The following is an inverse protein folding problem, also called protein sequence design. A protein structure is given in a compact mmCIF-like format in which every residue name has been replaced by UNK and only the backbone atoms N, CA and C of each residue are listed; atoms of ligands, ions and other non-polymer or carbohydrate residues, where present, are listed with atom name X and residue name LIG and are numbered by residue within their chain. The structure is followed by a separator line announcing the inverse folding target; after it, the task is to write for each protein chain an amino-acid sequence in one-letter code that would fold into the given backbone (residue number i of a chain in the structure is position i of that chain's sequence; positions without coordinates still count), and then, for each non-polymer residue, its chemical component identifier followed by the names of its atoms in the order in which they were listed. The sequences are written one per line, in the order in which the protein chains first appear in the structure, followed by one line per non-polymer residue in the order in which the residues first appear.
data_IF_246493263950
#
_entry.id   IF_246493263950
#
_cell.length_a   1.000
_cell.length_b   1.000
_cell.length_c   1.000
_cell.angle_alpha   90.00
_cell.angle_beta   90.00
_cell.angle_gamma   90.00
#
_symmetry.space_group_name_H-M   'P 1'
#
loop_
_entity.id
_entity.type
_entity.pdbx_description
1 polymer ?
#
# COMPACT_ATOMS: atom_id res chain seq x y z
N UNK A 1 -6.69 -21.47 -28.16
CA UNK A 1 -7.35 -19.99 -27.45
C UNK A 1 -8.13 -20.59 -26.36
N UNK A 2 -7.69 -19.79 -25.20
CA UNK A 2 -8.32 -20.53 -23.79
C UNK A 2 -8.84 -19.59 -23.55
N UNK A 3 -9.99 -19.90 -23.25
CA UNK A 3 -11.80 -19.51 -22.83
C UNK A 3 -11.01 -18.57 -21.63
N UNK A 4 -11.33 -17.50 -21.08
CA UNK A 4 -10.94 -17.43 -20.07
C UNK A 4 -12.21 -17.10 -19.07
N UNK A 5 -12.21 -18.42 -18.29
CA UNK A 5 -13.05 -18.97 -17.56
C UNK A 5 -14.10 -17.31 -17.26
N UNK A 6 -15.24 -17.47 -16.62
CA UNK A 6 -15.96 -16.46 -15.78
C UNK A 6 -15.76 -16.17 -14.55
N UNK A 7 -14.78 -16.93 -13.85
CA UNK A 7 -14.51 -17.18 -12.30
C UNK A 7 -13.25 -16.39 -12.64
N UNK A 8 -12.43 -16.47 -13.74
CA UNK A 8 -10.89 -15.17 -14.09
C UNK A 8 -11.70 -13.76 -13.53
N UNK A 9 -12.06 -13.48 -14.52
CA UNK A 9 -12.88 -12.30 -14.42
C UNK A 9 -13.54 -11.67 -13.52
N UNK A 10 -14.38 -12.68 -12.31
CA UNK A 10 -14.92 -12.11 -11.71
C UNK A 10 -13.60 -12.03 -10.25
N UNK A 11 -12.34 -12.68 -10.33
CA UNK A 11 -11.59 -12.88 -9.61
C UNK A 11 -10.45 -11.31 -9.96
N UNK A 12 -10.64 -10.56 -11.48
CA UNK A 12 -10.09 -9.54 -11.32
C UNK A 12 -11.14 -8.29 -11.26
N UNK A 13 -12.45 -8.46 -11.14
CA UNK A 13 -13.32 -7.56 -11.19
C UNK A 13 -13.20 -7.76 -9.36
N UNK A 14 -12.94 -8.74 -8.90
CA UNK A 14 -12.78 -8.38 -7.34
C UNK A 14 -11.74 -7.75 -6.60
N UNK A 15 -10.61 -8.35 -7.18
CA UNK A 15 -9.01 -7.52 -7.16
C UNK A 15 -9.09 -5.71 -7.43
N UNK A 16 -9.88 -5.56 -8.71
CA UNK A 16 -9.71 -4.06 -9.18
C UNK A 16 -10.67 -3.50 -8.48
N UNK A 17 -12.20 -3.96 -8.44
CA UNK A 17 -12.83 -2.77 -7.71
C UNK A 17 -13.38 -2.81 -6.40
N UNK A 18 -12.91 -3.82 -5.73
CA UNK A 18 -13.10 -4.00 -4.61
C UNK A 18 -12.30 -2.72 -3.74
N UNK A 19 -10.90 -2.61 -4.15
CA UNK A 19 -9.72 -1.82 -3.67
C UNK A 19 -10.10 -0.38 -4.62
N UNK A 20 -10.72 -0.34 -5.65
CA UNK A 20 -11.59 0.88 -5.71
C UNK A 20 -12.56 1.78 -5.02
N UNK A 21 -13.61 1.06 -4.29
CA UNK A 21 -14.05 1.59 -3.64
C UNK A 21 -14.15 1.77 -2.47
N UNK A 22 -13.22 1.16 -1.75
CA UNK A 22 -12.36 2.04 -0.69
C UNK A 22 -11.46 3.12 -0.82
N UNK A 23 -10.77 3.10 -1.75
CA UNK A 23 -9.93 4.34 -2.29
C UNK A 23 -10.64 5.37 -2.36
N UNK A 24 -12.13 5.36 -2.82
CA UNK A 24 -12.79 6.70 -3.23
C UNK A 24 -13.73 7.40 -2.06
N UNK A 25 -13.49 6.37 -0.92
CA UNK A 25 -14.36 6.73 0.35
C UNK A 25 -13.55 7.97 1.40
N UNK A 26 -14.26 8.74 1.19
CA UNK A 26 -13.84 9.98 2.43
C UNK A 26 -13.08 9.34 3.95
N UNK A 27 -12.05 9.80 3.90
CA UNK A 27 -11.07 9.43 5.22
C UNK A 27 -11.81 10.44 6.34
N UNK A 28 -11.92 9.58 7.20
CA UNK A 28 -12.26 10.32 8.94
C UNK A 28 -11.61 10.62 9.25
N UNK A 29 -11.56 11.82 9.46
CA UNK A 29 -10.53 12.74 10.03
C UNK A 29 -9.87 12.58 11.50
N UNK A 30 -8.77 12.48 11.91
CA UNK A 30 -8.21 12.63 13.26
C UNK A 30 -6.60 11.42 13.28
N UNK A 31 -6.22 12.23 14.25
CA UNK A 31 -5.01 11.22 14.67
C UNK A 31 -4.93 10.17 15.67
N UNK A 32 -4.45 9.00 15.06
CA UNK A 32 -4.46 7.83 15.79
C UNK A 32 -2.46 7.81 16.58
N UNK A 33 -2.91 6.41 17.17
CA UNK A 33 -1.60 6.22 18.46
C UNK A 33 0.02 6.54 17.35
N UNK A 34 -0.10 6.33 16.23
CA UNK A 34 1.53 6.45 15.27
C UNK A 34 1.53 7.81 14.68
N UNK A 35 0.63 8.76 15.00
CA UNK A 35 0.57 9.78 14.67
C UNK A 35 -0.71 10.79 14.20
N UNK A 36 -0.91 11.88 13.24
CA UNK A 36 -1.66 13.20 12.90
C UNK A 36 -2.03 11.93 11.40
N UNK A 37 -3.37 12.98 11.25
CA UNK A 37 -3.78 12.23 9.73
C UNK A 37 -2.90 12.54 8.89
N UNK A 38 -2.78 11.52 7.83
CA UNK A 38 -1.52 11.78 6.67
C UNK A 38 -2.32 12.32 5.56
N UNK A 39 -2.11 13.47 4.76
CA UNK A 39 -1.93 14.34 4.04
C UNK A 39 -2.17 13.54 2.42
N UNK A 40 -3.14 13.58 1.30
CA UNK A 40 -3.72 13.05 0.65
C UNK A 40 -2.28 13.59 -0.65
N UNK A 41 -1.26 13.01 -1.19
CA UNK A 41 -0.40 13.79 -2.37
C UNK A 41 -0.86 12.99 -3.67
N UNK A 42 -0.50 14.21 -4.90
CA UNK A 42 0.03 13.89 -5.86
C UNK A 42 1.08 13.04 -6.15
N UNK A 43 0.75 12.18 -7.44
CA UNK A 43 1.68 11.53 -7.93
C UNK A 43 3.10 11.42 -8.10
N UNK A 44 2.94 12.89 -8.37
CA UNK A 44 5.13 13.24 -8.48
C UNK A 44 5.77 13.06 -6.53
N UNK A 45 4.32 13.78 -5.67
CA UNK A 45 4.55 14.24 -4.41
C UNK A 45 4.56 12.12 -3.65
N UNK A 46 4.12 11.54 -3.95
CA UNK A 46 3.97 10.53 -3.81
C UNK A 46 5.36 9.34 -4.12
N UNK A 47 6.24 9.87 -5.55
CA UNK A 47 7.13 8.94 -5.64
C UNK A 47 8.35 9.73 -4.96
N UNK A 48 8.14 10.99 -4.84
CA UNK A 48 9.30 11.77 -3.56
C UNK A 48 9.48 11.27 -2.35
N UNK A 49 8.22 10.99 -2.08
CA UNK A 49 7.83 10.98 -0.53
C UNK A 49 8.11 9.48 -0.37
N UNK A 50 7.73 8.19 -1.48
CA UNK A 50 8.54 7.08 -1.45
C UNK A 50 10.46 6.99 -1.23
N UNK A 51 10.58 7.40 -2.01
CA UNK A 51 12.39 7.91 -2.18
C UNK A 51 13.02 8.35 -0.87
N UNK A 52 12.27 9.32 -0.26
CA UNK A 52 12.59 10.30 1.24
C UNK A 52 12.40 9.90 1.78
N UNK A 53 11.81 8.87 2.25
CA UNK A 53 11.09 7.91 3.67
C UNK A 53 11.65 6.64 3.26
N UNK A 54 12.66 6.42 2.72
CA UNK A 54 12.89 5.09 2.11
C UNK A 54 13.35 4.03 3.33
N UNK A 55 14.02 4.65 4.73
CA UNK A 55 13.88 3.44 5.72
C UNK A 55 13.33 4.39 6.59
N UNK A 56 12.46 5.44 6.18
CA UNK A 56 11.04 5.13 7.50
C UNK A 56 9.92 4.75 7.72
N UNK A 57 9.91 4.02 9.23
CA UNK A 57 8.86 2.87 9.36
C UNK A 57 7.95 3.92 10.15
N UNK A 58 8.56 5.04 10.74
CA UNK A 58 7.59 5.67 11.81
C UNK A 58 6.42 6.27 10.70
N UNK A 59 5.41 6.78 11.34
CA UNK A 59 4.67 7.86 10.75
C UNK A 59 3.33 6.96 10.22
N UNK A 60 2.80 7.90 9.45
CA UNK A 60 1.49 7.17 8.58
C UNK A 60 1.73 7.09 7.38
N UNK A 61 1.85 6.47 6.24
CA UNK A 61 1.05 7.12 4.90
C UNK A 61 0.00 6.99 4.34
N UNK A 62 -0.88 7.90 3.62
CA UNK A 62 -2.00 7.79 2.47
C UNK A 62 -2.24 6.62 1.48
N UNK A 63 -3.55 6.85 1.64
CA UNK A 63 -4.04 5.74 0.72
C UNK A 63 -3.35 6.05 -0.90
N UNK A 64 -3.35 7.60 -1.29
CA UNK A 64 -3.04 8.10 -2.52
C UNK A 64 -1.77 7.90 -2.71
N UNK A 65 -0.61 8.12 -1.41
CA UNK A 65 0.82 7.97 -1.40
C UNK A 65 1.06 6.52 -1.57
N UNK A 66 0.38 5.59 -1.08
CA UNK A 66 0.81 3.92 -0.96
C UNK A 66 0.60 3.57 -2.56
N UNK A 67 -0.79 3.74 -3.40
CA UNK A 67 -1.27 3.70 -4.66
C UNK A 67 -0.52 4.29 -5.48
N UNK A 68 -0.42 5.25 -5.82
CA UNK A 68 0.42 5.97 -6.44
C UNK A 68 1.89 5.35 -6.45
N UNK A 69 2.53 4.90 -5.22
CA UNK A 69 3.88 4.16 -5.39
C UNK A 69 3.91 3.09 -6.41
N UNK A 70 2.74 2.01 -5.57
CA UNK A 70 2.46 0.88 -6.18
C UNK A 70 2.06 0.78 -7.45
N UNK A 71 1.48 1.82 -8.22
CA UNK A 71 1.68 2.00 -9.70
C UNK A 71 2.82 2.69 -10.52
N UNK A 72 3.80 3.61 -9.83
CA UNK A 72 5.15 3.74 -10.27
C UNK A 72 5.56 2.46 -10.19
N UNK A 73 6.37 1.66 -8.99
CA UNK A 73 6.94 0.65 -8.49
C UNK A 73 6.24 -0.60 -10.48
N UNK A 74 5.19 -0.40 -10.13
CA UNK A 74 4.66 -1.48 -11.96
C UNK A 74 4.99 -1.03 -12.84
N UNK A 75 4.49 0.22 -13.47
CA UNK A 75 5.18 0.66 -14.23
C UNK A 75 6.36 0.54 -15.03
N UNK A 76 7.70 0.80 -13.60
CA UNK A 76 9.11 0.71 -13.61
C UNK A 76 9.02 -0.95 -14.00
N UNK A 77 8.63 -1.59 -13.36
CA UNK A 77 8.81 -3.42 -13.42
C UNK A 77 9.08 -3.84 -14.70
N UNK A 78 7.71 -3.78 -15.33
CA UNK A 78 6.76 -3.86 -16.81
C UNK A 78 7.66 -3.45 -17.86
N UNK A 79 8.66 -2.36 -17.38
CA UNK A 79 9.13 -1.30 -18.28
C UNK A 79 10.37 -2.10 -18.55
N UNK A 80 11.13 -2.11 -17.31
CA UNK A 80 12.06 -3.09 -17.10
C UNK A 80 12.22 -4.71 -18.13
N UNK A 81 10.98 -5.17 -17.54
CA UNK A 81 10.71 -6.70 -18.12
C UNK A 81 10.95 -6.77 -19.81
N UNK A 82 10.44 -5.54 -20.65
CA UNK A 82 10.06 -4.93 -21.68
C UNK A 82 11.45 -5.11 -22.52
N UNK A 83 12.53 -4.06 -20.88
CA UNK A 83 13.89 -3.86 -21.92
C UNK A 83 14.91 -4.99 -21.63
N UNK A 84 14.60 -5.43 -20.67
CA UNK A 84 15.92 -6.68 -20.06
C UNK A 84 15.08 -8.31 -20.15
N UNK A 85 15.25 -8.59 -21.00
CA UNK A 85 14.17 -10.21 -20.97
C UNK A 85 14.99 -11.10 -20.19
N UNK A 86 16.54 -10.72 -19.70
CA UNK A 86 17.13 -11.70 -18.83
C UNK A 86 16.47 -11.53 -16.89
N UNK A 87 15.61 -10.57 -17.02
CA UNK A 87 15.34 -9.90 -15.58
C UNK A 87 15.94 -9.65 -14.89
N UNK A 88 17.60 -9.31 -14.98
CA UNK A 88 18.32 -8.88 -14.56
C UNK A 88 18.41 -7.83 -13.58
N UNK A 89 17.59 -6.80 -14.74
CA UNK A 89 17.29 -5.34 -14.16
C UNK A 89 16.19 -4.94 -13.49
N UNK A 90 15.11 -6.10 -13.55
CA UNK A 90 14.37 -6.06 -12.94
C UNK A 90 14.65 -6.56 -11.00
N UNK A 91 14.99 -7.58 -11.08
CA UNK A 91 16.13 -8.21 -9.78
C UNK A 91 16.30 -7.26 -9.14
N UNK A 92 17.54 -6.45 -10.00
CA UNK A 92 18.18 -5.03 -9.23
C UNK A 92 17.36 -3.99 -8.26
N UNK A 93 16.42 -3.36 -9.65
CA UNK A 93 15.58 -3.02 -9.17
C UNK A 93 14.10 -2.86 -7.61
N UNK A 94 14.32 -4.51 -7.69
CA UNK A 94 13.18 -5.18 -7.10
C UNK A 94 14.36 -5.46 -5.42
N UNK A 95 15.29 -5.46 -5.65
CA UNK A 95 16.35 -5.26 -4.42
C UNK A 95 16.60 -4.09 -4.11
N UNK A 96 16.42 -2.83 -4.89
CA UNK A 96 17.09 -1.30 -4.47
C UNK A 96 15.21 -0.73 -3.87
N UNK A 97 14.47 -1.69 -4.35
CA UNK A 97 13.34 -0.72 -3.74
C UNK A 97 12.51 -1.78 -3.05
N UNK A 98 12.83 -2.90 -2.59
CA UNK A 98 12.36 -3.91 -1.17
C UNK A 98 12.36 -2.95 -0.08
N UNK A 99 13.23 -2.14 0.55
CA UNK A 99 13.67 -1.77 1.83
C UNK A 99 12.68 -0.27 1.95
N UNK A 100 12.36 0.83 0.86
CA UNK A 100 11.64 1.44 1.17
C UNK A 100 10.16 1.28 0.80
N UNK A 101 9.61 0.16 0.09
CA UNK A 101 8.36 -0.84 -0.20
C UNK A 101 7.49 -1.33 1.30
N UNK A 102 8.52 -1.91 1.75
CA UNK A 102 8.24 -2.75 3.28
C UNK A 102 7.77 -1.26 4.27
N UNK A 103 9.33 -0.23 4.40
CA UNK A 103 8.52 1.20 5.01
C UNK A 103 7.43 1.75 4.62
N UNK A 104 7.04 1.86 3.77
CA UNK A 104 5.54 2.43 3.37
C UNK A 104 5.03 1.95 3.59
N UNK A 105 4.52 0.11 3.38
CA UNK A 105 3.56 -0.42 3.69
C UNK A 105 3.47 -0.85 4.84
N UNK A 106 4.41 -0.68 5.70
CA UNK A 106 4.03 -0.53 7.36
C UNK A 106 3.79 0.78 8.01
N UNK A 107 3.76 1.90 7.17
CA UNK A 107 3.31 3.37 7.24
C UNK A 107 1.75 3.55 6.93
N UNK A 108 1.84 2.12 5.45
CA UNK A 108 0.06 2.51 5.20
C UNK A 108 -0.87 1.72 6.13
N UNK A 109 -0.24 0.56 6.94
CA UNK A 109 -0.84 -0.05 8.35
C UNK A 109 -0.59 0.95 9.43
N UNK A 110 0.03 1.79 9.68
CA UNK A 110 -0.05 2.96 10.82
C UNK A 110 -1.54 3.41 10.72
N UNK A 111 -1.35 4.22 9.54
CA UNK A 111 -2.75 4.83 9.12
C UNK A 111 -4.17 4.12 9.32
N UNK A 112 -4.21 2.74 8.82
CA UNK A 112 -5.79 2.10 9.95
C UNK A 112 -4.95 1.56 11.05
N UNK A 113 -4.39 2.03 12.10
CA UNK A 113 -3.93 1.77 13.34
C UNK A 113 -3.76 0.42 13.48
N UNK A 114 -2.69 -0.07 12.60
CA UNK A 114 -2.47 -1.76 13.08
C UNK A 114 -0.68 -1.23 12.81
N UNK A 115 -0.34 -2.60 13.87
CA UNK A 115 1.09 -2.26 13.66
C UNK A 115 1.79 -2.60 12.13
N UNK A 116 3.05 -2.23 12.07
CA UNK A 116 3.48 -2.61 10.44
C UNK A 116 4.00 -4.15 10.55
N UNK A 117 4.60 -4.72 11.64
CA UNK A 117 4.44 -6.13 12.01
C UNK A 117 3.37 -7.01 11.18
N UNK A 118 1.96 -7.00 10.89
CA UNK A 118 1.48 -7.14 10.46
C UNK A 118 1.55 -7.03 8.68
N UNK A 119 2.06 -6.48 7.92
CA UNK A 119 2.46 -6.94 6.55
C UNK A 119 3.21 -8.70 6.62
N UNK A 120 3.74 -8.95 7.90
CA UNK A 120 4.21 -10.35 7.77
C UNK A 120 3.34 -11.56 7.45
N UNK A 121 1.54 -10.87 7.47
CA UNK A 121 0.97 -11.74 7.54
C UNK A 121 1.06 -12.20 6.28
N UNK A 122 0.92 -11.19 5.37
CA UNK A 122 0.98 -11.39 3.79
C UNK A 122 1.83 -12.89 2.86
N UNK A 123 2.84 -13.35 3.93
CA UNK A 123 3.52 -14.85 4.13
C UNK A 123 2.55 -15.76 3.86
N UNK A 124 1.30 -15.42 4.73
CA UNK A 124 0.85 -16.39 5.01
C UNK A 124 -0.88 -16.27 3.07
N UNK A 125 -0.34 -16.90 2.41
CA UNK A 125 -0.63 -16.58 0.74
C UNK A 125 -1.95 -17.79 1.02
N UNK A 126 -3.34 -17.83 0.89
CA UNK A 126 -3.80 -16.64 -0.28
C UNK A 126 -4.63 -15.29 1.02
N UNK A 127 -4.90 -16.53 2.01
CA UNK A 127 -5.93 -15.26 3.09
C UNK A 127 -5.17 -14.17 4.12
N UNK A 128 -3.81 -14.69 4.37
CA UNK A 128 -2.85 -13.01 4.93
C UNK A 128 -2.89 -11.85 4.00
N UNK A 129 -2.88 -12.95 2.92
CA UNK A 129 -2.27 -11.80 1.57
C UNK A 129 -3.52 -10.70 1.28
N UNK A 130 -4.43 -11.09 1.23
CA UNK A 130 -6.05 -10.52 1.19
C UNK A 130 -6.10 -9.72 2.46
N UNK A 131 -6.27 -10.47 3.44
CA UNK A 131 -5.72 -9.09 4.75
C UNK A 131 -5.27 -8.24 4.77
N UNK A 132 -4.18 -8.35 4.19
CA UNK A 132 -3.41 -7.14 3.95
C UNK A 132 -3.38 -6.26 2.77
N UNK A 133 -4.26 -6.72 2.34
CA UNK A 133 -4.63 -5.93 0.68
C UNK A 133 -5.75 -4.90 1.14
N UNK A 134 -6.79 -5.86 2.03
CA UNK A 134 -7.90 -5.16 2.74
C UNK A 134 -7.49 -3.88 3.14
N UNK A 135 -6.56 -3.93 4.01
CA UNK A 135 -6.20 -2.77 5.13
C UNK A 135 -5.60 -1.89 4.54
N UNK A 136 -4.85 -2.28 2.80
CA UNK A 136 -3.83 -1.31 2.68
C UNK A 136 -5.35 -0.35 1.79
N UNK A 137 -6.78 -1.02 1.55
CA UNK A 137 -7.57 -0.35 1.15
C UNK A 137 -8.61 0.91 2.01
N UNK A 138 -8.28 0.14 3.56
CA UNK A 138 -9.38 0.74 4.14
C UNK A 138 -9.16 2.67 4.26
N UNK A 139 -9.99 2.82 4.56
CA UNK A 139 -10.24 4.62 5.27
C UNK A 139 -8.90 4.34 6.47
N UNK A 140 -8.24 5.56 6.48
CA UNK A 140 -7.74 6.02 7.82
C UNK A 140 -8.55 5.44 8.99
N UNK A 141 -7.59 5.59 10.58
CA UNK A 141 -8.80 5.11 11.42
C UNK A 141 -8.41 6.19 12.39
N UNK A 142 -8.96 7.08 12.99
CA UNK A 142 -9.00 7.56 13.95
C UNK A 142 -9.12 6.82 15.16
N UNK A 143 -7.89 7.61 16.32
CA UNK A 143 -7.83 6.48 17.70
C UNK A 143 -7.76 7.61 18.83
N UNK A 144 -9.41 7.60 19.31
CA UNK A 144 -9.30 8.59 20.53
C UNK A 144 -9.45 7.79 21.59
N UNK A 145 -8.88 6.51 21.77
CA UNK A 145 -8.48 6.30 23.04
C UNK A 145 -7.75 7.25 24.34
N UNK A 146 -6.71 8.19 23.21
CA UNK A 146 -5.92 9.05 24.13
C UNK A 146 -6.81 10.20 24.43
N UNK A 147 -7.73 10.53 24.15
CA UNK A 147 -8.33 12.14 24.39
C UNK A 147 -9.34 11.53 25.72
N UNK A 148 -9.44 10.63 26.02
CA UNK A 148 -10.20 10.32 27.27
C UNK A 148 -9.71 10.12 28.40
N UNK A 149 -8.28 9.67 28.30
CA UNK A 149 -7.17 9.51 29.08
C UNK A 149 -7.07 10.90 29.99
N UNK A 150 -6.94 11.55 29.31
CA UNK A 150 -6.50 12.84 30.09
C UNK A 150 -7.87 14.27 30.26
N UNK A 151 -8.99 13.86 30.12
CA UNK A 151 -10.42 14.65 29.94
C UNK A 151 -11.01 13.79 31.91
#
# INVERSE_FOLDING_TARGET
MGSFSLWHWLIVLIVVVVPLIFILRKPPAGPNRFGGLAEPMGFGQAIGSYFRNYVTFSGRASRSEFWYSALFQSVVAIALLVVDRSETLNRIWSLVTFLPWIAMAARRLHDVNRSGWHQLLGLLFPIGSIAVLVWYCKAPTADHSRETVFA
#
